data_IF_925192705447
#
_entry.id   IF_925192705447
#
_cell.length_a   1.000
_cell.length_b   1.000
_cell.length_c   1.000
_cell.angle_alpha   90.00
_cell.angle_beta   90.00
_cell.angle_gamma   90.00
#
_symmetry.space_group_name_H-M   'P 1'
#
loop_
_entity.id
_entity.type
_entity.pdbx_description
1 polymer ?
#
# COMPACT_ATOMS: atom_id res chain seq x y z
N UNK A 1 7.13 -6.71 -24.27
CA UNK A 1 7.48 -5.09 -23.55
C UNK A 1 7.61 -5.06 -22.42
N UNK A 2 8.08 -5.92 -21.51
CA UNK A 2 8.14 -6.14 -19.86
C UNK A 2 9.46 -5.24 -19.79
N UNK A 3 10.39 -5.84 -20.51
CA UNK A 3 12.25 -5.64 -19.90
C UNK A 3 12.33 -4.08 -19.89
N UNK A 4 11.70 -3.00 -20.61
CA UNK A 4 12.07 -1.54 -20.56
C UNK A 4 12.01 -1.28 -18.96
N UNK A 5 11.02 -1.33 -18.72
CA UNK A 5 10.59 -0.64 -17.56
C UNK A 5 11.47 -0.88 -16.35
N UNK A 6 11.94 -2.13 -16.12
CA UNK A 6 13.38 -2.90 -15.35
C UNK A 6 14.45 -1.93 -15.31
N UNK A 7 14.65 -1.87 -16.78
CA UNK A 7 15.64 -0.32 -17.17
C UNK A 7 16.09 0.54 -16.17
N UNK A 8 14.63 1.28 -16.48
CA UNK A 8 14.42 2.80 -16.35
C UNK A 8 14.92 2.72 -14.99
N UNK A 9 14.28 1.71 -13.66
CA UNK A 9 13.89 2.02 -12.40
C UNK A 9 15.29 1.57 -11.95
N UNK A 10 16.51 1.03 -12.65
CA UNK A 10 18.27 0.47 -11.84
C UNK A 10 18.86 1.90 -12.64
N UNK A 11 18.02 2.60 -13.53
CA UNK A 11 19.02 4.13 -13.49
C UNK A 11 18.66 5.00 -12.61
N UNK A 12 17.52 5.07 -12.12
CA UNK A 12 16.98 6.38 -10.82
C UNK A 12 17.67 5.96 -9.85
N UNK A 13 17.67 4.57 -9.52
CA UNK A 13 18.58 4.40 -8.06
C UNK A 13 20.05 4.86 -8.48
N UNK A 14 20.56 4.74 -9.90
CA UNK A 14 22.33 5.13 -9.55
C UNK A 14 22.39 6.66 -9.74
N UNK A 15 21.39 7.58 -10.30
CA UNK A 15 21.51 8.91 -9.95
C UNK A 15 21.37 9.42 -8.07
N UNK A 16 20.89 8.33 -7.61
CA UNK A 16 21.21 8.99 -6.00
C UNK A 16 21.91 8.65 -5.07
N UNK A 17 23.08 7.72 -5.43
CA UNK A 17 23.87 6.72 -4.79
C UNK A 17 25.57 7.56 -5.29
N UNK A 18 25.62 8.66 -4.79
CA UNK A 18 26.90 8.94 -5.22
C UNK A 18 28.00 8.55 -3.95
N UNK A 19 28.45 7.41 -3.79
CA UNK A 19 30.13 6.88 -3.41
C UNK A 19 30.21 5.29 -3.58
N UNK A 20 30.99 4.68 -3.94
CA UNK A 20 31.79 3.52 -3.93
C UNK A 20 31.73 2.16 -2.97
N UNK A 21 30.54 1.90 -2.37
CA UNK A 21 30.62 0.32 -1.33
C UNK A 21 29.22 -0.39 -2.45
N UNK A 22 28.48 0.28 -3.27
CA UNK A 22 27.49 -0.17 -3.68
C UNK A 22 26.95 -1.28 -3.78
N UNK A 23 27.43 -2.08 -4.14
CA UNK A 23 26.58 -3.43 -4.90
C UNK A 23 26.21 -4.35 -3.98
N UNK A 24 26.18 -4.15 -2.73
CA UNK A 24 25.89 -5.02 -1.45
C UNK A 24 24.22 -3.97 -1.06
N UNK A 25 24.55 -2.50 -1.29
CA UNK A 25 23.22 -1.72 -0.32
C UNK A 25 22.10 -1.89 -1.85
N UNK A 26 22.66 -1.91 -2.88
CA UNK A 26 21.88 -1.67 -4.34
C UNK A 26 20.94 -2.75 -4.37
N UNK A 27 21.52 -4.34 -4.29
CA UNK A 27 20.66 -5.58 -3.89
C UNK A 27 19.58 -5.36 -3.16
N UNK A 28 20.00 -4.76 -1.43
CA UNK A 28 18.85 -4.29 -0.99
C UNK A 28 17.76 -3.37 -1.18
N UNK A 29 18.18 -2.47 -2.17
CA UNK A 29 17.27 -1.07 -2.69
C UNK A 29 16.41 -1.86 -3.32
N UNK A 30 17.14 -2.61 -4.55
CA UNK A 30 16.44 -3.30 -5.33
C UNK A 30 15.19 -4.30 -4.91
N UNK A 31 15.62 -5.23 -4.23
CA UNK A 31 14.37 -5.62 -3.10
C UNK A 31 13.35 -4.73 -2.54
N UNK A 32 13.88 -3.61 -1.81
CA UNK A 32 12.37 -2.73 -1.29
C UNK A 32 12.00 -1.94 -2.60
N UNK A 33 12.42 -2.03 -3.79
CA UNK A 33 12.17 -1.02 -4.82
C UNK A 33 10.78 -1.84 -5.70
N UNK A 34 11.09 -3.43 -6.08
CA UNK A 34 10.26 -4.92 -5.65
C UNK A 34 8.98 -4.97 -5.51
N UNK A 35 9.33 -4.73 -3.66
CA UNK A 35 8.69 -5.32 -2.76
C UNK A 35 7.51 -3.67 -3.05
N UNK A 36 7.97 -2.39 -2.96
CA UNK A 36 7.61 -1.07 -2.45
C UNK A 36 6.02 -1.36 -4.15
N UNK A 37 6.60 -1.81 -5.43
CA UNK A 37 6.11 -2.19 -6.59
C UNK A 37 4.98 -2.95 -6.84
N UNK A 38 5.44 -3.97 -5.76
CA UNK A 38 4.14 -5.39 -5.84
C UNK A 38 3.07 -5.22 -5.04
N UNK A 39 3.79 -4.04 -3.74
CA UNK A 39 2.34 -3.65 -3.16
C UNK A 39 1.80 -2.80 -3.75
N UNK A 40 2.33 -1.53 -3.96
CA UNK A 40 1.38 -1.05 -5.32
C UNK A 40 0.61 -1.43 -5.84
N UNK A 41 1.18 -2.08 -6.40
CA UNK A 41 0.23 -3.23 -7.83
C UNK A 41 -0.68 -3.96 -6.88
N UNK A 42 -1.10 -4.05 -5.48
CA UNK A 42 -1.89 -5.43 -5.06
C UNK A 42 -3.03 -3.87 -3.96
N UNK A 43 -4.04 -3.51 -4.10
CA UNK A 43 -5.13 -2.62 -3.40
C UNK A 43 -4.76 -3.13 -2.11
N UNK A 44 -4.69 -4.43 -1.28
CA UNK A 44 -4.63 -4.97 -0.18
C UNK A 44 -3.76 -4.71 0.49
N UNK A 45 -2.47 -4.45 0.15
CA UNK A 45 -1.18 -3.68 0.28
C UNK A 45 -1.58 -2.66 0.63
N UNK A 46 -2.19 -1.91 -0.23
CA UNK A 46 -1.95 -0.43 -0.23
C UNK A 46 -2.89 0.33 1.49
N UNK A 47 -4.15 -0.81 1.04
CA UNK A 47 -5.12 -0.14 2.08
C UNK A 47 -4.78 -1.07 3.49
N UNK A 48 -4.29 -2.38 3.27
CA UNK A 48 -3.73 -2.90 4.51
C UNK A 48 -2.77 -1.77 5.43
N UNK A 49 -1.79 -1.38 4.80
CA UNK A 49 -0.96 -0.20 4.97
C UNK A 49 -1.47 0.97 5.26
N UNK A 50 -1.80 1.49 4.66
CA UNK A 50 -2.64 2.84 5.44
C UNK A 50 -3.63 2.56 6.53
N UNK A 51 -4.64 1.24 6.52
CA UNK A 51 -5.31 0.92 7.57
C UNK A 51 -4.50 0.72 8.69
N UNK A 52 -3.01 0.08 8.95
CA UNK A 52 -2.80 0.07 10.03
C UNK A 52 -1.79 1.19 10.54
N UNK A 53 -1.56 2.06 9.50
CA UNK A 53 -0.78 3.56 9.99
C UNK A 53 -1.94 4.25 10.50
N UNK A 54 -3.98 4.40 10.28
CA UNK A 54 -4.75 5.12 10.64
C UNK A 54 -5.18 4.27 12.06
N UNK A 55 -4.98 2.77 11.86
CA UNK A 55 -5.48 2.12 13.24
C UNK A 55 -4.49 1.52 13.99
N UNK A 56 -3.32 1.97 14.56
CA UNK A 56 -2.67 1.05 15.34
C UNK A 56 -2.59 0.48 16.10
N UNK A 57 -2.43 -0.92 16.30
CA UNK A 57 -3.15 -2.23 17.12
C UNK A 57 -4.17 -2.12 16.92
N UNK A 58 -4.91 -2.32 16.06
CA UNK A 58 -6.34 -3.12 15.80
C UNK A 58 -6.15 -3.85 14.26
N UNK A 59 -6.31 -5.40 14.32
CA UNK A 59 -6.32 -5.99 13.52
C UNK A 59 -7.28 -5.94 12.04
N UNK A 60 -6.55 -5.19 11.32
CA UNK A 60 -7.53 -4.69 10.57
C UNK A 60 -8.00 -6.04 9.09
N UNK A 61 -7.31 -7.39 9.19
CA UNK A 61 -7.35 -8.07 8.54
C UNK A 61 -8.57 -8.58 7.72
N UNK A 62 -9.75 -9.31 8.76
CA UNK A 62 -10.83 -8.90 8.25
C UNK A 62 -11.52 -8.21 7.11
N UNK A 63 -10.99 -6.98 7.29
CA UNK A 63 -12.41 -5.94 7.17
C UNK A 63 -11.35 -5.10 5.27
N UNK A 64 -10.21 -5.43 5.06
CA UNK A 64 -9.42 -4.79 4.32
C UNK A 64 -10.02 -5.37 2.83
N UNK A 65 -10.72 -6.48 2.59
CA UNK A 65 -11.39 -6.69 1.70
C UNK A 65 -12.41 -5.86 1.62
N UNK A 66 -13.67 -5.48 2.44
CA UNK A 66 -14.33 -4.43 2.51
C UNK A 66 -14.04 -3.05 2.07
N UNK A 67 -12.98 -2.77 2.54
CA UNK A 67 -12.63 -1.37 2.30
C UNK A 67 -11.86 -1.54 0.67
N UNK A 68 -11.16 -2.81 0.45
CA UNK A 68 -10.94 -2.18 -1.24
C UNK A 68 -12.09 -2.56 -2.27
N UNK A 69 -13.25 -2.99 -1.84
CA UNK A 69 -14.05 -3.47 -2.54
C UNK A 69 -14.72 -2.57 -3.03
N UNK A 70 -14.57 -1.47 -1.61
CA UNK A 70 -15.48 0.04 -2.35
C UNK A 70 -14.18 1.04 -2.52
N UNK A 71 -13.15 0.82 -2.62
CA UNK A 71 -11.98 1.88 -3.38
C UNK A 71 -12.47 2.74 -4.44
N UNK A 72 -12.03 3.81 -4.77
CA UNK A 72 -11.92 4.23 -6.43
C UNK A 72 -10.36 3.91 -7.05
N UNK A 73 -9.90 4.17 -7.99
CA UNK A 73 -9.10 4.25 -8.97
C UNK A 73 -7.75 5.07 -8.21
N UNK A 74 -8.83 6.61 -8.03
CA UNK A 74 -8.04 7.47 -7.49
C UNK A 74 -7.79 7.47 -5.81
N UNK A 75 -8.37 6.85 -5.32
CA UNK A 75 -8.24 6.49 -3.80
C UNK A 75 -7.12 5.55 -3.48
N UNK A 76 -6.94 4.61 -4.20
CA UNK A 76 -5.90 3.61 -4.30
C UNK A 76 -4.65 4.29 -4.87
N UNK A 77 -4.43 5.16 -5.51
CA UNK A 77 -3.23 6.64 -6.07
C UNK A 77 -2.87 7.12 -5.28
N UNK A 78 -3.92 7.70 -4.48
CA UNK A 78 -3.88 8.40 -2.59
C UNK A 78 -2.94 7.59 -2.07
N UNK A 79 -3.48 6.21 -1.45
CA UNK A 79 -2.85 5.28 -0.64
C UNK A 79 -1.80 4.72 -1.25
N UNK A 80 -1.32 4.52 -2.35
CA UNK A 80 -0.11 4.09 -2.96
C UNK A 80 1.33 5.21 -2.45
N UNK A 81 1.12 6.51 -2.31
CA UNK A 81 1.72 7.57 -1.94
C UNK A 81 2.22 6.66 -0.63
N UNK A 82 1.56 6.59 0.60
CA UNK A 82 1.78 6.30 1.32
C UNK A 82 3.69 5.22 1.50
N UNK A 83 3.02 3.81 0.23
CA UNK A 83 3.75 2.90 0.32
C UNK A 83 5.63 3.56 -0.30
N UNK A 84 5.24 5.07 -0.65
CA UNK A 84 6.76 5.64 -1.23
C UNK A 84 6.95 6.33 -0.32
N UNK A 85 6.28 5.80 1.39
CA UNK A 85 7.14 6.60 2.74
C UNK A 85 6.09 8.06 3.04
N UNK A 86 5.30 8.56 2.31
CA UNK A 86 4.40 9.92 2.30
C UNK A 86 3.34 9.22 3.07
N UNK A 87 3.60 8.92 4.13
CA UNK A 87 2.59 9.16 5.12
C UNK A 87 1.14 9.79 5.19
N UNK A 88 1.44 11.51 5.24
CA UNK A 88 1.00 12.44 5.60
C UNK A 88 -0.82 12.51 4.59
N UNK A 89 -1.03 12.01 3.69
CA UNK A 89 -2.05 11.71 3.10
C UNK A 89 -2.82 10.45 3.18
N UNK A 90 -2.24 9.45 3.27
CA UNK A 90 -3.21 8.27 3.23
C UNK A 90 -3.98 7.13 4.45
N UNK A 91 -3.31 7.90 5.84
CA UNK A 91 -4.26 7.37 6.71
C UNK A 91 -5.66 8.47 6.37
N UNK A 92 -5.23 9.08 6.23
CA UNK A 92 -7.07 10.35 5.67
C UNK A 92 -7.71 9.91 4.96
N UNK A 93 -7.20 9.14 3.75
CA UNK A 93 -7.84 8.94 2.92
C UNK A 93 -8.79 7.63 3.47
N UNK A 94 -7.61 6.53 3.81
CA UNK A 94 -8.11 5.46 4.21
C UNK A 94 -8.97 5.44 5.52
N UNK A 95 -9.68 6.94 6.01
CA UNK A 95 -10.33 7.07 7.24
C UNK A 95 -11.46 7.44 6.39
N UNK A 96 -11.63 8.29 5.45
CA UNK A 96 -12.97 8.82 4.61
C UNK A 96 -13.11 7.57 3.96
N UNK A 97 -12.33 6.69 3.07
CA UNK A 97 -13.22 5.88 2.69
C UNK A 97 -13.68 4.72 3.75
N UNK A 98 -13.30 4.36 4.84
CA UNK A 98 -14.03 3.75 5.99
C UNK A 98 -15.22 4.59 6.38
N UNK A 99 -15.82 5.86 6.23
CA UNK A 99 -16.54 6.68 6.74
C UNK A 99 -17.61 6.49 5.79
N UNK A 100 -17.50 5.97 4.26
CA UNK A 100 -18.35 5.64 3.59
C UNK A 100 -19.68 4.53 4.14
N UNK A 101 -20.85 5.10 3.64
CA UNK A 101 -21.76 4.36 4.37
C UNK A 101 -22.10 2.34 3.75
N UNK A 102 -21.66 2.41 2.53
CA UNK A 102 -21.36 1.36 2.04
C UNK A 102 -19.98 0.35 2.70
N UNK A 103 -18.79 1.10 2.54
CA UNK A 103 -18.05 0.48 3.81
C UNK A 103 -17.99 0.05 4.62
N UNK A 104 -18.63 1.18 5.63
CA UNK A 104 -19.39 0.55 6.95
C UNK A 104 -19.87 -0.29 6.91
N UNK A 105 -21.34 -0.37 6.02
CA UNK A 105 -21.81 -1.50 5.91
C UNK A 105 -21.18 -3.27 5.96
N UNK A 106 -20.49 -2.99 4.83
CA UNK A 106 -19.43 -4.07 4.35
C UNK A 106 -18.62 -4.68 6.05
N UNK A 107 -17.80 -3.58 6.23
CA UNK A 107 -17.06 -3.89 7.65
C UNK A 107 -18.30 -4.56 8.54
N UNK A 108 -19.36 -4.38 9.17
CA UNK A 108 -20.14 -4.71 10.06
C UNK A 108 -20.58 -6.18 10.01
N UNK A 109 -20.51 -6.19 8.46
CA UNK A 109 -21.17 -7.75 7.68
C UNK A 109 -19.94 -8.55 8.14
N UNK A 110 -18.67 -8.12 7.69
CA UNK A 110 -17.37 -8.66 8.06
C UNK A 110 -16.80 -8.95 9.14
N UNK A 111 -17.19 -7.92 10.18
CA UNK A 111 -17.04 -8.35 11.56
C UNK A 111 -17.82 -9.45 12.10
N UNK A 112 -19.06 -9.20 11.39
CA UNK A 112 -20.10 -10.53 12.32
C UNK A 112 -19.57 -11.69 11.41
N UNK A 113 -19.30 -11.67 10.52
CA UNK A 113 -18.70 -13.21 10.09
C UNK A 113 -17.66 -13.96 10.81
N UNK A 114 -16.96 -13.01 11.20
CA UNK A 114 -15.48 -12.98 11.85
C UNK A 114 -15.97 -14.10 13.24
N UNK A 115 -17.08 -13.37 13.85
CA UNK A 115 -17.07 -13.83 15.21
C UNK A 115 -17.54 -15.12 14.98
N UNK A 116 -18.79 -15.33 13.44
CA UNK A 116 -19.63 -16.53 14.02
C UNK A 116 -19.00 -17.69 13.27
N UNK A 117 -17.52 -17.39 12.15
CA UNK A 117 -17.01 -18.36 12.33
C UNK A 117 -15.80 -18.91 12.84
#
# INVERSE_FOLDING_TARGET
>A
MRGTKLAIVATAVFAMSGNFGLADELSTMTSQINSAATAMGNPNDMVGSALSSAYPGVDVTPYVGCVVDNTTSDDLTSLGSSVLGNDGGSAAAAMEIVNRPETTTCISDAGLSALTN
#
